data_IF_593100192089
#
_entry.id   IF_593100192089
#
_cell.length_a   1.000
_cell.length_b   1.000
_cell.length_c   1.000
_cell.angle_alpha   90.00
_cell.angle_beta   90.00
_cell.angle_gamma   90.00
#
_symmetry.space_group_name_H-M   'P 1'
#
loop_
_entity.id
_entity.type
_entity.pdbx_description
1 polymer ?
#
# COMPACT_ATOMS: atom_id res chain seq x y z
N UNK A 1 -24.81 -39.69 -26.59
CA UNK A 1 -24.26 -40.09 -27.45
C UNK A 1 -23.94 -38.95 -28.07
N UNK A 2 -22.80 -38.11 -28.58
CA UNK A 2 -21.93 -36.94 -29.27
C UNK A 2 -22.20 -36.91 -31.17
N UNK A 3 -22.59 -36.01 -31.63
CA UNK A 3 -21.71 -35.82 -32.85
C UNK A 3 -22.39 -34.28 -33.57
N UNK A 4 -21.63 -33.09 -33.32
CA UNK A 4 -20.79 -32.43 -34.17
C UNK A 4 -20.72 -32.60 -35.47
N UNK A 5 -20.11 -31.33 -36.49
CA UNK A 5 -20.03 -30.79 -37.49
C UNK A 5 -20.83 -30.72 -38.79
N UNK A 6 -21.31 -29.73 -38.95
CA UNK A 6 -19.89 -29.35 -39.84
C UNK A 6 -19.71 -27.90 -40.56
N UNK A 7 -19.15 -26.89 -40.52
CA UNK A 7 -18.22 -26.58 -41.35
C UNK A 7 -18.98 -25.69 -42.83
N UNK A 8 -18.61 -24.14 -42.94
CA UNK A 8 -17.68 -23.62 -43.71
C UNK A 8 -16.47 -22.79 -43.43
N UNK A 9 -15.54 -22.17 -43.75
CA UNK A 9 -14.64 -22.09 -44.66
C UNK A 9 -14.38 -20.71 -45.32
N UNK A 10 -14.07 -19.59 -44.90
CA UNK A 10 -12.95 -18.82 -46.51
C UNK A 10 -13.96 -17.48 -47.11
N UNK A 11 -12.92 -16.59 -46.97
CA UNK A 11 -12.78 -15.39 -48.14
C UNK A 11 -11.82 -14.35 -47.47
N UNK A 12 -10.55 -14.27 -47.76
CA UNK A 12 -10.13 -12.75 -47.91
C UNK A 12 -10.03 -12.40 -48.95
N UNK A 13 -10.34 -10.86 -48.43
CA UNK A 13 -10.30 -9.90 -49.83
C UNK A 13 -9.56 -8.42 -49.60
N UNK A 14 -8.28 -7.94 -49.79
CA UNK A 14 -7.40 -6.91 -49.52
C UNK A 14 -8.39 -5.72 -50.20
N UNK A 15 -8.14 -4.25 -49.37
CA UNK A 15 -8.13 -3.10 -50.40
C UNK A 15 -7.72 -2.40 -49.17
N UNK A 16 -6.30 -2.15 -49.17
CA UNK A 16 -5.66 -0.58 -49.03
C UNK A 16 -6.29 0.44 -50.00
N UNK A 17 -6.33 1.75 -48.54
CA UNK A 17 -6.12 2.92 -49.78
C UNK A 17 -5.51 4.24 -48.39
N UNK A 18 -4.94 4.31 -48.77
CA UNK A 18 -4.11 5.26 -47.96
C UNK A 18 -4.60 6.56 -48.28
N UNK A 19 -5.07 7.56 -46.99
CA UNK A 19 -4.89 8.77 -46.95
C UNK A 19 -4.69 9.26 -45.71
N UNK A 20 -4.39 10.59 -45.98
CA UNK A 20 -3.67 11.49 -44.57
C UNK A 20 -4.92 12.02 -43.55
N UNK A 21 -4.43 12.04 -42.37
CA UNK A 21 -4.96 13.00 -41.40
C UNK A 21 -5.18 12.37 -40.28
N UNK A 22 -4.21 13.27 -39.17
CA UNK A 22 -3.91 13.04 -37.81
C UNK A 22 -5.59 13.90 -37.24
N UNK A 23 -6.40 13.14 -36.44
CA UNK A 23 -6.89 13.99 -35.07
C UNK A 23 -7.62 13.06 -34.22
N UNK A 24 -7.14 12.80 -32.88
CA UNK A 24 -7.68 11.98 -32.04
C UNK A 24 -8.93 12.20 -31.74
N UNK A 25 -10.01 11.12 -31.88
CA UNK A 25 -10.97 11.40 -31.46
C UNK A 25 -11.43 11.51 -30.04
N UNK A 26 -11.41 12.42 -29.25
CA UNK A 26 -11.98 12.98 -27.79
C UNK A 26 -12.72 11.98 -27.43
N UNK A 27 -12.43 11.19 -26.23
CA UNK A 27 -13.32 10.55 -25.79
C UNK A 27 -13.94 11.19 -24.60
N UNK A 28 -15.05 11.21 -24.25
CA UNK A 28 -15.74 11.91 -23.08
C UNK A 28 -15.51 11.52 -21.73
N UNK A 29 -14.60 12.44 -20.93
CA UNK A 29 -14.60 11.96 -19.26
C UNK A 29 -15.75 11.78 -18.75
N UNK A 30 -15.58 10.62 -18.62
CA UNK A 30 -16.94 10.06 -16.75
C UNK A 30 -16.25 10.75 -15.97
N UNK A 31 -16.92 11.78 -15.48
CA UNK A 31 -16.86 12.30 -14.06
C UNK A 31 -17.17 11.00 -13.06
N UNK A 32 -16.18 10.52 -12.64
CA UNK A 32 -16.22 9.69 -11.38
C UNK A 32 -16.02 10.23 -10.36
N UNK A 33 -17.29 11.08 -9.71
CA UNK A 33 -16.89 11.36 -8.40
C UNK A 33 -17.19 10.61 -7.66
N UNK A 34 -15.93 9.82 -7.04
CA UNK A 34 -15.66 9.26 -5.50
C UNK A 34 -15.76 9.90 -4.52
N UNK A 35 -16.91 10.12 -3.81
CA UNK A 35 -17.02 10.53 -2.76
C UNK A 35 -15.87 10.27 -1.56
N UNK A 36 -15.14 10.90 -0.82
CA UNK A 36 -14.39 10.62 -0.32
C UNK A 36 -15.37 10.70 1.34
N UNK A 37 -15.61 9.96 2.10
CA UNK A 37 -16.43 9.81 3.09
C UNK A 37 -15.17 9.88 3.89
N UNK A 38 -14.63 11.39 4.34
CA UNK A 38 -13.38 11.31 5.44
C UNK A 38 -14.99 11.49 7.04
N UNK A 39 -15.35 10.24 7.13
CA UNK A 39 -15.87 10.36 8.45
C UNK A 39 -14.73 10.67 9.63
N UNK A 40 -14.58 11.65 9.80
CA UNK A 40 -13.33 12.32 10.70
C UNK A 40 -13.82 11.60 12.13
N UNK A 41 -13.50 10.80 12.36
CA UNK A 41 -13.93 9.55 13.55
C UNK A 41 -12.70 10.47 14.17
N UNK A 42 -13.80 11.52 15.64
CA UNK A 42 -13.67 12.03 16.67
C UNK A 42 -12.89 11.16 18.01
N UNK A 43 -11.55 10.47 17.21
CA UNK A 43 -11.06 9.89 18.49
C UNK A 43 -10.87 10.77 19.54
N UNK A 44 -11.10 10.68 20.62
CA UNK A 44 -10.07 11.63 21.28
C UNK A 44 -8.65 11.18 21.45
N UNK A 45 -7.46 12.32 21.39
CA UNK A 45 -6.82 12.61 20.88
C UNK A 45 -5.69 11.81 22.23
N UNK A 46 -6.03 10.80 21.75
CA UNK A 46 -4.82 9.17 22.31
C UNK A 46 -3.70 9.82 22.90
N UNK A 47 -3.15 10.14 24.40
CA UNK A 47 -2.01 10.27 24.87
C UNK A 47 -1.23 9.55 24.20
N UNK A 48 -0.18 9.92 22.99
CA UNK A 48 0.71 9.09 22.08
C UNK A 48 1.68 8.46 23.25
N UNK A 49 1.67 6.77 23.57
CA UNK A 49 2.41 6.49 24.20
C UNK A 49 3.94 6.84 23.79
N UNK A 50 5.24 7.24 24.26
CA UNK A 50 6.07 7.25 23.46
C UNK A 50 7.08 6.07 23.11
N UNK A 51 6.73 5.07 24.26
CA UNK A 51 7.30 3.57 24.17
C UNK A 51 6.46 2.52 23.63
N UNK A 52 5.34 3.52 22.35
CA UNK A 52 4.50 2.42 21.14
C UNK A 52 5.36 1.78 20.20
N UNK A 53 5.53 0.78 19.95
CA UNK A 53 6.15 0.06 18.66
C UNK A 53 5.57 1.08 17.37
N UNK A 54 4.83 1.49 17.17
CA UNK A 54 4.95 2.43 15.68
C UNK A 54 5.42 3.39 15.88
N UNK A 55 5.59 4.22 16.80
CA UNK A 55 6.90 5.34 16.83
C UNK A 55 7.98 4.71 16.50
N UNK A 56 8.51 3.57 16.12
CA UNK A 56 9.71 2.80 16.22
C UNK A 56 9.97 2.06 14.73
N UNK A 57 11.11 1.97 13.93
CA UNK A 57 11.39 1.26 12.65
C UNK A 57 11.32 -0.33 13.23
N UNK A 58 11.01 -1.17 13.98
CA UNK A 58 10.61 -2.28 14.17
C UNK A 58 9.99 -3.18 13.63
N UNK A 59 10.49 -3.99 13.02
CA UNK A 59 9.80 -5.37 11.90
C UNK A 59 8.42 -5.63 12.39
N UNK A 60 7.73 -5.59 11.84
CA UNK A 60 6.09 -6.65 12.60
C UNK A 60 6.50 -8.26 13.23
N UNK A 61 7.54 -8.88 12.59
CA UNK A 61 8.04 -10.00 12.92
C UNK A 61 8.07 -10.03 14.85
N UNK A 62 9.15 -8.88 14.61
CA UNK A 62 10.29 -8.53 15.92
C UNK A 62 8.87 -7.94 17.13
N UNK A 63 7.83 -7.09 16.50
CA UNK A 63 7.04 -6.91 17.60
C UNK A 63 5.77 -7.89 18.21
N UNK A 64 5.55 -8.93 17.45
CA UNK A 64 5.13 -10.22 17.63
C UNK A 64 5.72 -10.90 18.59
N UNK A 65 7.37 -10.98 18.84
CA UNK A 65 7.92 -12.18 19.45
C UNK A 65 8.01 -11.29 20.61
N UNK A 66 8.22 -9.39 21.02
CA UNK A 66 7.90 -9.12 21.83
C UNK A 66 6.90 -9.09 22.68
N UNK A 67 6.00 -8.91 22.09
CA UNK A 67 3.95 -9.30 22.35
C UNK A 67 4.14 -10.83 23.20
N UNK A 68 4.83 -11.30 22.52
CA UNK A 68 4.50 -13.32 23.02
C UNK A 68 5.34 -13.41 23.83
N UNK A 69 6.55 -12.78 24.69
CA UNK A 69 7.35 -12.40 25.24
C UNK A 69 6.57 -11.50 26.87
N UNK A 70 5.59 -10.83 26.58
CA UNK A 70 5.27 -10.05 27.52
C UNK A 70 5.54 -8.32 27.42
N UNK A 71 6.20 -7.98 26.51
CA UNK A 71 6.68 -7.05 26.10
C UNK A 71 5.48 -6.31 25.03
N UNK A 72 4.78 -5.21 26.15
CA UNK A 72 3.36 -5.02 24.93
C UNK A 72 4.34 -3.24 24.72
N UNK A 73 5.32 -2.76 25.03
CA UNK A 73 5.67 -1.38 25.11
C UNK A 73 7.31 -1.27 25.31
N UNK A 74 7.82 -0.03 24.72
CA UNK A 74 9.51 -0.13 25.04
C UNK A 74 9.12 0.81 26.25
N UNK A 75 10.42 0.36 27.11
CA UNK A 75 10.78 0.84 28.21
C UNK A 75 11.45 2.56 28.22
N UNK A 76 11.38 3.69 29.27
CA UNK A 76 11.73 4.44 29.06
C UNK A 76 13.28 4.58 28.27
N UNK A 77 14.26 3.97 28.86
CA UNK A 77 15.58 3.54 28.46
C UNK A 77 15.61 3.31 27.12
N UNK A 78 14.65 2.50 26.51
CA UNK A 78 14.81 2.13 25.30
C UNK A 78 14.18 3.10 24.53
N UNK A 79 12.83 3.30 24.53
CA UNK A 79 12.31 4.53 23.71
C UNK A 79 13.31 5.78 23.54
N UNK A 80 13.98 6.08 24.72
CA UNK A 80 15.15 7.59 24.69
C UNK A 80 16.34 7.30 23.94
N UNK A 81 16.53 5.79 23.94
CA UNK A 81 17.99 5.80 23.11
C UNK A 81 17.69 4.88 21.65
N UNK A 82 16.48 5.03 21.50
CA UNK A 82 16.66 4.10 20.35
C UNK A 82 17.23 4.68 18.80
N UNK A 83 16.86 6.10 18.97
CA UNK A 83 17.31 6.60 17.59
C UNK A 83 18.87 6.57 17.79
N UNK A 84 19.58 7.61 18.60
CA UNK A 84 20.48 7.43 18.78
C UNK A 84 21.73 6.32 18.68
N UNK A 85 21.13 4.98 18.89
CA UNK A 85 21.67 3.63 18.27
C UNK A 85 21.39 3.26 16.70
N UNK A 86 20.08 3.63 16.44
CA UNK A 86 19.93 3.37 15.30
C UNK A 86 20.75 4.24 13.88
N UNK A 87 20.76 5.39 14.60
CA UNK A 87 22.11 6.33 14.14
C UNK A 87 22.93 6.19 13.94
N UNK A 88 23.60 4.86 14.82
CA UNK A 88 25.05 4.53 15.11
C UNK A 88 25.62 5.20 15.82
N UNK A 89 25.43 6.23 16.66
CA UNK A 89 26.29 6.56 17.68
C UNK A 89 26.69 6.21 18.66
N UNK A 90 27.57 5.80 19.36
CA UNK A 90 28.06 5.27 20.85
C UNK A 90 27.65 5.87 21.49
N UNK A 91 26.51 5.03 22.46
CA UNK A 91 25.77 5.29 23.82
C UNK A 91 25.96 4.74 25.04
N UNK A 92 26.45 5.74 26.01
CA UNK A 92 26.27 5.20 27.30
C UNK A 92 25.10 5.14 27.74
N UNK A 93 24.49 4.22 28.70
CA UNK A 93 23.14 4.28 28.79
C UNK A 93 23.02 3.88 30.78
N UNK A 94 22.32 4.51 31.66
CA UNK A 94 21.94 4.12 32.43
C UNK A 94 20.65 4.11 32.98
N UNK A 95 20.08 2.67 33.37
CA UNK A 95 18.63 2.10 33.65
C UNK A 95 18.32 1.73 34.86
#
# INVERSE_FOLDING_TARGET
MVELEKKTKLKKSKKNLEDLGNVVRRRPRTRSMSEVDDTIDDKPKLEEDPGDFSNFKISKKTVKKLIANGVNKLFPVQYTTYNAILDGSDVIVQA
#
